data_IF_700761314202
#
_entry.id   IF_700761314202
#
_cell.length_a   1.000
_cell.length_b   1.000
_cell.length_c   1.000
_cell.angle_alpha   90.00
_cell.angle_beta   90.00
_cell.angle_gamma   90.00
#
_symmetry.space_group_name_H-M   'P 1'
#
loop_
_entity.id
_entity.type
_entity.pdbx_description
1 polymer ?
#
# COMPACT_ATOMS: atom_id res chain seq x y z
N UNK A 1 -58.48 62.97 2.77
CA UNK A 1 -56.71 63.43 4.10
C UNK A 1 -56.86 62.19 5.28
N UNK A 2 -56.94 60.79 5.29
CA UNK A 2 -55.67 60.33 4.73
C UNK A 2 -54.96 60.07 6.08
N UNK A 3 -54.77 58.69 5.99
CA UNK A 3 -54.57 57.94 7.62
C UNK A 3 -53.55 57.68 7.53
N UNK A 4 -52.27 57.32 7.69
CA UNK A 4 -50.89 56.63 7.70
C UNK A 4 -50.69 55.14 8.68
N UNK A 5 -50.55 54.17 7.93
CA UNK A 5 -50.03 52.83 9.02
C UNK A 5 -49.03 52.55 8.54
N UNK A 6 -47.96 52.63 9.05
CA UNK A 6 -46.98 52.07 9.53
C UNK A 6 -46.41 50.42 9.19
N UNK A 7 -46.53 49.91 8.43
CA UNK A 7 -46.05 48.00 8.27
C UNK A 7 -44.72 47.88 8.65
N UNK A 8 -43.76 47.30 9.80
CA UNK A 8 -42.84 46.53 9.95
C UNK A 8 -42.75 45.71 9.84
N UNK A 9 -41.74 44.96 8.26
CA UNK A 9 -41.37 44.14 7.58
C UNK A 9 -40.50 43.43 8.81
N UNK A 10 -40.53 42.35 9.59
CA UNK A 10 -39.74 41.69 10.04
C UNK A 10 -39.03 40.67 8.86
N UNK A 11 -37.92 41.05 8.76
CA UNK A 11 -36.48 40.10 8.02
C UNK A 11 -36.15 39.07 8.62
N UNK A 12 -36.36 37.91 8.79
CA UNK A 12 -35.86 36.66 9.36
C UNK A 12 -34.25 36.10 8.55
N UNK A 13 -33.77 36.57 8.95
CA UNK A 13 -32.05 35.90 8.59
C UNK A 13 -31.89 35.14 9.15
N UNK A 14 -31.78 33.91 7.98
CA UNK A 14 -31.68 32.32 8.39
C UNK A 14 -30.33 32.15 8.21
N UNK A 15 -29.27 32.09 9.13
CA UNK A 15 -27.97 32.29 9.40
C UNK A 15 -27.95 30.33 9.31
N UNK A 16 -27.72 29.68 8.21
CA UNK A 16 -27.07 29.03 7.47
C UNK A 16 -25.62 28.45 8.28
N UNK A 17 -25.38 27.55 9.07
CA UNK A 17 -24.04 27.22 9.87
C UNK A 17 -23.04 26.47 8.59
N UNK A 18 -22.20 26.69 7.85
CA UNK A 18 -21.37 25.62 7.46
C UNK A 18 -20.77 25.09 8.80
N UNK A 19 -21.28 24.14 8.63
CA UNK A 19 -20.97 22.70 9.54
C UNK A 19 -19.32 22.64 8.28
N UNK A 20 -18.61 22.78 8.91
CA UNK A 20 -17.03 22.16 7.97
C UNK A 20 -16.80 20.62 8.96
N UNK A 21 -17.05 20.01 8.03
CA UNK A 21 -17.08 18.26 8.73
C UNK A 21 -15.74 17.98 8.39
N UNK A 22 -15.40 18.30 10.14
CA UNK A 22 -13.32 18.00 10.42
C UNK A 22 -13.53 16.69 9.90
N UNK A 23 -12.35 16.97 9.05
CA UNK A 23 -11.37 15.91 8.48
C UNK A 23 -10.90 15.03 9.56
N UNK A 24 -11.09 13.40 9.55
CA UNK A 24 -10.45 12.29 10.36
C UNK A 24 -8.60 12.90 10.26
N UNK A 25 -8.46 12.90 11.76
CA UNK A 25 -7.13 12.65 12.01
C UNK A 25 -6.00 11.75 11.04
N UNK A 26 -5.04 11.95 10.84
CA UNK A 26 -4.03 10.36 9.89
C UNK A 26 -2.96 10.35 11.22
N UNK A 27 -3.24 8.99 11.62
CA UNK A 27 -1.66 8.66 11.82
C UNK A 27 -0.28 9.17 11.12
N UNK A 28 0.51 9.75 12.81
CA UNK A 28 1.90 10.22 12.40
C UNK A 28 2.95 9.04 12.25
N UNK A 29 2.86 8.15 12.64
CA UNK A 29 3.41 6.92 12.04
C UNK A 29 3.46 6.45 10.55
N UNK A 30 4.37 5.78 10.03
CA UNK A 30 4.41 5.29 8.94
C UNK A 30 3.61 3.46 9.01
N UNK A 31 3.79 2.83 10.02
CA UNK A 31 3.15 1.78 10.74
C UNK A 31 1.48 1.93 10.68
N UNK A 32 1.42 3.12 11.41
CA UNK A 32 -0.10 3.36 11.56
C UNK A 32 -0.83 3.93 10.30
N UNK A 33 -0.40 4.09 9.35
CA UNK A 33 -0.70 4.83 7.79
C UNK A 33 -0.88 3.21 7.36
N UNK A 34 0.18 2.59 7.17
CA UNK A 34 -0.28 1.31 6.87
C UNK A 34 -1.31 0.66 7.45
N UNK A 35 -1.22 0.68 8.82
CA UNK A 35 -2.44 -0.41 9.27
C UNK A 35 -4.41 0.21 8.86
N UNK A 36 -3.95 1.81 9.04
CA UNK A 36 -5.11 2.09 8.74
C UNK A 36 -6.06 1.46 6.98
N UNK A 37 -5.13 1.83 6.56
CA UNK A 37 -5.04 1.21 4.73
C UNK A 37 -5.41 -0.09 4.71
N UNK A 38 -4.49 -1.06 5.63
CA UNK A 38 -5.36 -2.40 5.65
C UNK A 38 -6.84 -2.57 6.57
N UNK A 39 -7.26 -1.72 7.23
CA UNK A 39 -8.34 -2.13 8.31
C UNK A 39 -9.73 -1.38 7.31
N UNK A 40 -9.24 -0.40 5.93
CA UNK A 40 -10.04 0.05 5.13
C UNK A 40 -10.33 -1.10 4.14
N UNK A 41 -9.03 -1.80 3.45
CA UNK A 41 -9.36 -2.48 2.63
C UNK A 41 -10.20 -3.89 3.28
N UNK A 42 -9.84 -4.07 4.25
CA UNK A 42 -10.27 -5.30 4.99
C UNK A 42 -12.29 -5.34 5.28
N UNK A 43 -12.71 -4.36 5.32
CA UNK A 43 -14.12 -3.45 5.13
C UNK A 43 -14.35 -3.35 4.19
N UNK A 44 -13.63 -3.22 2.37
CA UNK A 44 -14.19 -3.30 1.16
C UNK A 44 -14.08 -4.88 0.79
N UNK A 45 -13.31 -5.20 1.29
CA UNK A 45 -13.29 -6.78 0.58
C UNK A 45 -14.66 -7.69 1.55
N UNK A 46 -14.54 -7.56 2.65
CA UNK A 46 -15.84 -7.94 3.21
C UNK A 46 -17.24 -7.63 2.87
N UNK A 47 -17.37 -6.45 2.56
CA UNK A 47 -18.52 -6.23 1.81
C UNK A 47 -18.49 -6.00 0.19
N UNK A 48 -17.83 -6.19 -0.28
CA UNK A 48 -17.59 -7.21 -1.61
C UNK A 48 -17.97 -8.74 -1.29
N UNK A 49 -17.55 -9.28 -0.64
CA UNK A 49 -18.23 -10.81 -0.62
C UNK A 49 -19.06 -10.97 0.36
N UNK A 50 -19.88 -10.31 1.00
CA UNK A 50 -21.08 -10.12 1.50
C UNK A 50 -22.27 -9.91 0.71
N UNK A 51 -21.99 -8.94 -0.32
CA UNK A 51 -23.07 -8.87 -1.47
C UNK A 51 -22.63 -10.09 -2.32
N UNK A 52 -21.81 -10.62 -2.30
CA UNK A 52 -21.60 -11.82 -3.69
C UNK A 52 -22.07 -13.16 -3.07
N UNK A 53 -22.52 -13.29 -1.76
CA UNK A 53 -22.87 -14.23 -0.59
C UNK A 53 -21.53 -15.36 -0.97
N UNK A 54 -20.63 -14.51 -0.90
CA UNK A 54 -19.17 -15.43 -1.05
C UNK A 54 -18.23 -15.70 0.55
N UNK A 55 -18.49 -14.82 1.61
CA UNK A 55 -18.13 -14.67 3.03
C UNK A 55 -18.31 -16.03 3.69
N UNK A 56 -18.82 -16.86 3.49
CA UNK A 56 -18.55 -17.96 4.12
C UNK A 56 -17.18 -18.51 4.62
N UNK A 57 -17.12 -19.35 5.48
CA UNK A 57 -15.67 -20.39 5.62
C UNK A 57 -15.61 -21.77 4.84
N UNK A 58 -14.87 -21.59 4.44
CA UNK A 58 -13.95 -21.37 3.94
C UNK A 58 -14.00 -20.25 2.99
N UNK A 59 -13.79 -18.63 2.60
CA UNK A 59 -13.62 -17.75 2.17
C UNK A 59 -14.01 -18.03 0.52
N UNK A 60 -15.12 -17.37 -0.72
CA UNK A 60 -14.41 -17.89 -2.02
C UNK A 60 -13.38 -17.15 -2.71
N UNK A 61 -12.11 -18.32 -2.70
CA UNK A 61 -10.82 -17.48 -3.65
C UNK A 61 -11.37 -16.60 -4.76
N UNK A 62 -11.88 -17.13 -5.49
CA UNK A 62 -12.87 -16.87 -6.94
C UNK A 62 -13.07 -15.55 -6.65
N UNK A 63 -14.23 -15.18 -5.62
CA UNK A 63 -14.60 -14.04 -5.46
C UNK A 63 -14.06 -13.29 -4.54
N UNK A 64 -12.71 -13.31 -4.16
CA UNK A 64 -11.72 -12.53 -3.46
C UNK A 64 -10.57 -12.32 -4.47
N UNK A 65 -9.51 -13.49 -5.18
CA UNK A 65 -9.03 -13.03 -5.75
C UNK A 65 -9.23 -12.64 -7.56
N UNK A 66 -10.64 -12.99 -8.42
CA UNK A 66 -10.98 -12.98 -9.29
C UNK A 66 -10.73 -14.26 -9.61
N UNK A 67 -11.44 -14.44 -11.10
CA UNK A 67 -11.04 -15.61 -12.28
C UNK A 67 -11.38 -15.27 -13.40
N UNK A 68 -10.99 -13.58 -13.88
CA UNK A 68 -10.79 -13.66 -15.25
C UNK A 68 -9.56 -13.68 -15.28
N UNK A 69 -9.27 -13.86 -17.17
CA UNK A 69 -7.62 -13.95 -16.93
C UNK A 69 -6.39 -12.85 -16.26
N UNK A 70 -5.39 -12.71 -16.22
CA UNK A 70 -4.67 -11.73 -15.25
C UNK A 70 -4.63 -10.69 -16.20
N UNK A 71 -4.74 -9.34 -15.62
CA UNK A 71 -4.59 -8.51 -16.89
C UNK A 71 -3.71 -7.46 -16.87
N UNK A 72 -3.27 -7.42 -15.26
CA UNK A 72 -1.94 -6.82 -14.92
C UNK A 72 -0.63 -7.88 -14.84
N UNK A 73 0.75 -7.25 -15.33
CA UNK A 73 1.66 -8.32 -15.98
C UNK A 73 3.12 -7.50 -15.87
N UNK A 74 4.16 -7.61 -14.73
CA UNK A 74 5.01 -7.06 -14.93
C UNK A 74 5.81 -7.88 -14.42
N UNK A 75 7.30 -7.81 -15.79
CA UNK A 75 8.46 -8.47 -15.51
C UNK A 75 9.81 -7.90 -14.56
N UNK A 76 10.15 -8.60 -13.64
CA UNK A 76 10.78 -8.03 -12.94
C UNK A 76 12.42 -8.08 -13.26
N UNK A 77 13.81 -7.08 -13.26
CA UNK A 77 14.72 -7.36 -13.21
C UNK A 77 15.51 -9.02 -13.24
N UNK A 78 14.97 -9.21 -12.49
CA UNK A 78 15.25 -10.67 -11.82
C UNK A 78 14.59 -11.92 -12.66
N UNK A 79 13.73 -11.50 -14.10
CA UNK A 79 13.54 -12.10 -14.50
C UNK A 79 12.65 -12.60 -14.53
N UNK A 80 11.72 -13.17 -13.17
CA UNK A 80 9.99 -13.26 -12.39
C UNK A 80 9.04 -12.47 -12.97
N UNK A 81 7.88 -13.12 -13.61
CA UNK A 81 6.61 -12.44 -13.60
C UNK A 81 5.75 -12.10 -12.71
N UNK A 82 5.33 -11.32 -12.08
CA UNK A 82 3.68 -11.39 -11.35
C UNK A 82 3.38 -10.64 -11.95
N UNK A 83 1.91 -11.44 -11.19
CA UNK A 83 0.44 -11.31 -12.43
C UNK A 83 -0.35 -11.00 -11.15
N UNK A 84 -1.20 -9.87 -11.69
CA UNK A 84 -2.99 -9.98 -10.52
C UNK A 84 -3.66 -9.83 -11.41
N UNK A 85 -4.83 -10.70 -11.03
CA UNK A 85 -5.97 -10.20 -11.87
C UNK A 85 -7.00 -8.67 -11.26
N UNK A 86 -7.29 -8.16 -12.14
CA UNK A 86 -8.26 -7.08 -11.74
C UNK A 86 -9.86 -6.69 -11.77
N UNK A 87 -10.22 -8.19 -11.93
CA UNK A 87 -11.68 -8.26 -11.19
C UNK A 87 -11.44 -9.02 -9.19
N UNK A 88 -12.43 -9.57 -9.15
CA UNK A 88 -12.38 -10.05 -7.59
C UNK A 88 -12.73 -8.63 -6.51
N UNK A 89 -12.83 -9.13 -5.44
CA UNK A 89 -13.08 -8.52 -4.03
C UNK A 89 -11.68 -7.01 -3.80
N UNK A 90 -10.82 -7.97 -3.89
CA UNK A 90 -9.38 -7.33 -3.70
C UNK A 90 -9.08 -6.35 -4.78
N UNK A 91 -8.97 -6.53 -6.00
CA UNK A 91 -9.03 -5.73 -7.19
C UNK A 91 -9.77 -4.88 -7.27
N UNK A 92 -11.19 -4.63 -6.78
CA UNK A 92 -12.57 -3.48 -6.41
C UNK A 92 -11.68 -2.89 -4.89
N UNK A 93 -11.74 -3.50 -4.09
CA UNK A 93 -10.70 -2.55 -2.92
C UNK A 93 -9.62 -1.90 -3.75
N UNK A 94 -8.45 -2.44 -4.03
CA UNK A 94 -7.44 -1.35 -4.97
C UNK A 94 -8.14 -0.15 -5.52
N UNK A 95 -8.93 -0.22 -6.55
CA UNK A 95 -9.64 0.56 -7.08
C UNK A 95 -10.35 1.61 -6.43
N UNK A 96 -10.54 1.19 -5.49
CA UNK A 96 -11.53 2.34 -4.20
C UNK A 96 -10.75 2.48 -3.49
N UNK A 97 -9.94 2.26 -2.84
CA UNK A 97 -8.11 2.88 -2.16
C UNK A 97 -6.96 3.94 -3.21
N UNK A 98 -6.51 3.04 -4.13
CA UNK A 98 -5.32 3.70 -4.68
C UNK A 98 -5.79 4.72 -6.19
N UNK A 99 -7.42 3.94 -6.72
CA UNK A 99 -7.86 4.96 -8.20
C UNK A 99 -7.73 3.78 -9.15
N UNK A 100 -6.10 4.04 -9.70
CA UNK A 100 -5.91 3.85 -10.87
C UNK A 100 -5.16 2.24 -10.57
N UNK A 101 -5.60 1.32 -10.66
CA UNK A 101 -4.80 0.13 -10.04
C UNK A 101 -3.17 -0.82 -10.96
N UNK A 102 -3.69 -0.11 -12.19
CA UNK A 102 -2.40 -0.51 -13.13
C UNK A 102 -1.39 -0.01 -12.75
N UNK A 103 -1.32 1.68 -12.37
CA UNK A 103 -0.35 2.31 -11.95
C UNK A 103 -0.15 1.93 -10.23
N UNK A 104 -0.72 1.92 -9.42
CA UNK A 104 -0.85 0.97 -8.21
C UNK A 104 0.15 -0.06 -8.26
N UNK A 105 -0.60 -1.32 -9.10
CA UNK A 105 0.19 -2.55 -9.11
C UNK A 105 1.72 -2.55 -9.97
N UNK A 106 2.28 -1.46 -10.70
CA UNK A 106 3.56 -1.42 -11.18
C UNK A 106 3.90 -0.78 -10.16
N UNK A 107 3.34 0.21 -9.41
CA UNK A 107 4.85 0.98 -7.88
C UNK A 107 5.24 0.37 -7.08
N UNK A 108 3.52 -0.33 -6.54
CA UNK A 108 3.79 -1.84 -5.56
C UNK A 108 4.87 -2.40 -5.70
N UNK A 109 4.63 -3.27 -7.21
CA UNK A 109 5.50 -4.50 -7.45
C UNK A 109 6.77 -3.98 -7.25
N UNK A 110 7.18 -2.72 -7.78
CA UNK A 110 8.22 -2.34 -8.55
C UNK A 110 9.20 -2.23 -6.69
N UNK A 111 8.58 -1.16 -6.11
CA UNK A 111 9.04 -0.90 -4.91
C UNK A 111 9.25 -2.62 -4.05
N UNK A 112 8.44 -3.05 -4.10
CA UNK A 112 8.79 -4.31 -2.77
C UNK A 112 9.42 -5.28 -3.48
N UNK A 113 10.05 -4.93 -4.76
CA UNK A 113 11.05 -6.17 -5.39
C UNK A 113 12.38 -5.37 -5.41
N UNK A 114 12.74 -3.61 -4.91
CA UNK A 114 13.92 -2.80 -4.87
C UNK A 114 15.25 -3.79 -4.64
N UNK A 115 15.37 -4.67 -3.22
CA UNK A 115 16.08 -5.58 -2.52
C UNK A 115 16.51 -6.89 -3.41
N UNK A 116 15.02 -7.56 -4.11
CA UNK A 116 15.73 -8.85 -4.75
C UNK A 116 16.27 -8.22 -6.20
N UNK A 117 16.25 -7.10 -6.55
CA UNK A 117 16.84 -6.33 -7.77
C UNK A 117 18.31 -6.08 -7.71
N UNK A 118 18.61 -5.45 -6.52
CA UNK A 118 19.78 -4.73 -6.47
C UNK A 118 20.63 -6.54 -5.94
N UNK A 119 20.09 -7.65 -5.14
CA UNK A 119 20.41 -8.79 -5.20
C UNK A 119 21.03 -9.40 -6.40
N UNK A 120 20.19 -9.65 -7.44
CA UNK A 120 20.29 -9.84 -8.37
C UNK A 120 21.71 -9.18 -9.63
N UNK A 121 21.52 -7.73 -9.09
CA UNK A 121 22.89 -7.19 -9.85
C UNK A 121 24.41 -7.47 -9.02
N UNK A 122 23.99 -7.32 -7.94
CA UNK A 122 25.28 -8.37 -6.57
C UNK A 122 25.57 -9.35 -7.28
N UNK A 123 24.73 -10.32 -7.77
CA UNK A 123 25.44 -12.08 -8.24
C UNK A 123 25.84 -11.65 -9.49
N UNK A 124 25.83 -10.81 -9.85
CA UNK A 124 26.63 -10.04 -11.54
C UNK A 124 27.23 -9.36 -11.36
N UNK A 125 28.02 -8.72 -10.49
CA UNK A 125 29.06 -8.51 -10.23
C UNK A 125 30.52 -8.71 -10.08
N UNK A 126 31.20 -8.47 -10.79
CA UNK A 126 32.44 -9.53 -11.31
C UNK A 126 33.29 -9.14 -9.94
N UNK A 127 33.47 -8.29 -9.58
CA UNK A 127 34.31 -7.82 -7.84
C UNK A 127 33.89 -8.83 -6.96
N UNK A 128 32.64 -8.77 -7.03
CA UNK A 128 31.38 -10.23 -5.89
C UNK A 128 31.93 -11.55 -6.42
N UNK A 129 31.99 -11.29 -7.68
CA UNK A 129 31.73 -13.06 -8.11
C UNK A 129 33.50 -13.49 -7.87
N UNK A 130 34.40 -12.58 -7.94
CA UNK A 130 36.18 -12.96 -8.00
C UNK A 130 36.08 -12.65 -6.24
N UNK A 131 35.55 -12.41 -5.06
CA UNK A 131 35.58 -12.33 -4.13
C UNK A 131 34.50 -13.49 -3.11
N UNK A 132 33.98 -13.97 -3.99
CA UNK A 132 33.05 -15.79 -3.83
C UNK A 132 34.30 -16.32 -4.01
N UNK A 133 34.93 -16.46 -5.41
CA UNK A 133 36.42 -17.44 -6.13
C UNK A 133 37.47 -17.39 -4.90
N UNK A 134 37.64 -16.42 -4.47
CA UNK A 134 38.90 -16.37 -3.05
C UNK A 134 38.04 -16.96 -1.92
N UNK A 135 37.29 -17.05 -1.77
CA UNK A 135 36.40 -17.62 -0.23
C UNK A 135 36.34 -19.37 -0.32
N UNK A 136 35.67 -19.09 -1.93
CA UNK A 136 35.73 -20.70 -1.74
C UNK A 136 36.91 -21.46 -2.02
N UNK A 137 38.22 -20.70 -2.21
CA UNK A 137 39.69 -21.40 -2.68
C UNK A 137 39.71 -21.62 -1.04
N UNK A 138 39.31 -21.16 0.45
CA UNK A 138 39.84 -21.17 1.35
C UNK A 138 39.86 -22.11 2.12
N UNK A 139 40.65 -22.98 2.78
CA UNK A 139 40.47 -24.51 3.62
C UNK A 139 39.29 -24.47 4.83
N UNK A 140 38.83 -25.38 5.02
CA UNK A 140 37.52 -25.43 5.65
C UNK A 140 38.00 -25.02 6.99
N UNK A 141 37.51 -24.23 7.78
CA UNK A 141 37.86 -23.62 9.16
C UNK A 141 38.48 -22.66 9.49
N UNK A 142 39.21 -22.43 8.20
CA UNK A 142 40.25 -21.33 8.04
C UNK A 142 39.71 -20.02 7.92
N UNK A 143 39.29 -19.54 9.25
CA UNK A 143 38.65 -18.39 9.63
C UNK A 143 39.55 -17.07 8.85
N UNK A 144 41.03 -17.28 9.04
CA UNK A 144 41.91 -16.08 8.78
C UNK A 144 41.93 -16.36 7.17
N UNK A 145 42.20 -17.34 6.70
CA UNK A 145 42.20 -16.99 5.38
C UNK A 145 40.60 -16.36 4.60
N UNK A 146 39.45 -16.77 4.90
CA UNK A 146 38.01 -16.18 5.17
C UNK A 146 38.30 -14.53 4.96
N UNK A 147 38.38 -14.30 6.30
CA UNK A 147 38.41 -12.67 6.70
C UNK A 147 39.58 -12.13 6.02
N UNK A 148 41.13 -12.50 5.38
CA UNK A 148 41.79 -11.79 4.44
C UNK A 148 41.03 -12.00 2.84
N UNK A 149 40.15 -13.01 2.70
CA UNK A 149 39.18 -12.67 1.19
C UNK A 149 38.64 -11.31 0.80
N UNK A 150 38.16 -10.49 1.95
CA UNK A 150 37.65 -9.26 1.88
C UNK A 150 35.76 -9.80 1.66
N UNK A 151 35.16 -10.53 1.37
CA UNK A 151 34.50 -11.14 1.37
C UNK A 151 33.07 -10.04 2.05
N UNK A 152 33.14 -10.15 2.76
CA UNK A 152 31.72 -9.50 3.92
C UNK A 152 31.93 -7.77 3.78
N UNK A 153 32.72 -7.55 3.70
CA UNK A 153 33.60 -6.08 3.71
C UNK A 153 32.85 -5.60 1.99
N UNK A 154 33.63 -6.12 1.35
CA UNK A 154 32.89 -5.81 -0.22
C UNK A 154 31.32 -6.08 -0.68
N UNK A 155 30.65 -6.61 -0.01
CA UNK A 155 29.11 -7.53 -0.27
C UNK A 155 28.41 -6.21 1.13
N UNK A 156 28.79 -5.95 2.23
CA UNK A 156 28.32 -4.99 2.24
C UNK A 156 27.94 -3.06 1.94
N UNK A 157 29.22 -2.97 1.12
CA UNK A 157 29.59 -1.59 0.28
C UNK A 157 28.67 -1.96 -0.91
N UNK A 158 28.99 -2.91 -1.35
CA UNK A 158 28.51 -2.83 -3.11
C UNK A 158 26.85 -3.58 -2.47
N UNK A 159 25.92 -4.07 -1.96
CA UNK A 159 24.80 -4.40 -1.40
C UNK A 159 23.96 -2.89 -1.21
N UNK A 160 25.12 -1.89 -0.56
CA UNK A 160 24.03 -0.58 -0.37
C UNK A 160 24.63 0.09 -2.02
N UNK A 161 25.22 0.14 -2.49
CA UNK A 161 25.76 0.66 -3.31
C UNK A 161 24.70 0.27 -4.91
N UNK A 162 24.07 -1.32 -4.81
CA UNK A 162 23.69 -1.52 -5.91
C UNK A 162 21.55 -1.22 -5.40
N UNK A 163 21.36 -1.05 -3.89
CA UNK A 163 20.35 -0.99 -3.35
C UNK A 163 19.82 0.93 -3.73
N UNK A 164 21.17 1.95 -3.82
CA UNK A 164 20.90 3.11 -4.06
C UNK A 164 20.34 2.97 -5.66
N UNK A 165 21.45 2.25 -6.36
CA UNK A 165 21.44 2.40 -8.19
C UNK A 165 19.62 1.91 -8.26
N UNK A 166 19.69 1.07 -7.64
CA UNK A 166 18.17 0.27 -8.24
C UNK A 166 17.13 1.58 -7.97
N UNK A 167 16.83 2.01 -6.12
CA UNK A 167 16.28 3.14 -6.26
C UNK A 167 16.41 4.51 -7.42
N UNK A 168 17.50 4.84 -7.44
CA UNK A 168 17.30 5.79 -8.85
C UNK A 168 17.00 5.63 -9.54
N UNK A 169 16.91 4.37 -10.25
CA UNK A 169 16.27 3.91 -11.60
C UNK A 169 14.99 3.67 -11.88
N UNK A 170 14.48 3.52 -10.07
CA UNK A 170 12.83 3.81 -10.02
C UNK A 170 12.39 4.78 -9.56
N UNK A 171 13.00 5.71 -9.15
CA UNK A 171 12.50 7.15 -8.57
C UNK A 171 11.45 7.15 -9.21
N UNK A 172 10.71 7.18 -10.50
CA UNK A 172 9.59 7.57 -10.69
C UNK A 172 8.17 6.87 -9.98
N UNK A 173 8.81 5.20 -9.86
CA UNK A 173 7.47 4.37 -9.15
C UNK A 173 7.47 4.41 -7.87
N UNK A 174 8.98 5.10 -7.23
CA UNK A 174 8.61 4.98 -5.76
C UNK A 174 8.01 6.46 -5.41
N UNK A 175 8.10 7.54 -6.12
CA UNK A 175 7.24 8.61 -5.92
C UNK A 175 5.83 8.68 -5.83
N UNK A 176 5.49 7.30 -7.14
CA UNK A 176 4.24 7.01 -7.57
C UNK A 176 3.48 6.18 -6.46
N UNK A 177 4.35 5.29 -5.56
CA UNK A 177 3.84 5.14 -4.89
C UNK A 177 3.55 5.29 -3.67
N UNK A 178 4.09 6.55 -3.41
CA UNK A 178 4.01 7.46 -1.86
C UNK A 178 3.06 8.43 -2.04
N UNK A 179 2.68 8.49 -3.32
CA UNK A 179 1.74 9.77 -3.87
C UNK A 179 0.23 8.75 -3.90
N UNK A 180 0.05 7.52 -4.34
CA UNK A 180 -0.99 6.56 -4.45
C UNK A 180 -1.21 6.02 -2.69
N UNK A 181 -0.19 5.68 -1.70
CA UNK A 181 -0.39 5.56 -0.67
C UNK A 181 -1.28 6.65 -0.04
N UNK A 182 -0.79 7.91 0.03
CA UNK A 182 -1.45 9.02 0.35
C UNK A 182 -2.46 9.09 -0.03
N UNK A 183 -3.01 9.24 -1.26
CA UNK A 183 -4.55 9.37 -1.75
C UNK A 183 -4.98 8.15 -0.85
N UNK A 184 -4.75 7.42 -0.81
CA UNK A 184 -5.52 6.00 -0.11
C UNK A 184 -5.43 5.93 1.49
N UNK A 185 -4.44 6.68 2.30
CA UNK A 185 -4.95 6.57 3.10
C UNK A 185 -6.13 8.27 3.86
N UNK A 186 -5.73 8.65 2.96
CA UNK A 186 -7.33 9.37 3.06
C UNK A 186 -8.49 8.75 2.82
N UNK A 187 -8.23 7.74 1.82
CA UNK A 187 -9.43 7.26 1.23
C UNK A 187 -10.12 6.08 2.52
N UNK A 188 -8.63 5.60 2.89
CA UNK A 188 -8.98 4.99 4.09
C UNK A 188 -10.25 5.44 5.61
N UNK A 189 -9.07 6.69 5.28
CA UNK A 189 -9.49 7.53 6.85
C UNK A 189 -10.87 8.13 6.69
N UNK A 190 -11.37 8.39 5.23
CA UNK A 190 -12.59 8.77 5.07
C UNK A 190 -13.89 7.62 5.40
N UNK A 191 -13.19 6.86 4.40
CA UNK A 191 -13.80 5.31 4.46
C UNK A 191 -14.43 4.58 6.21
N UNK A 192 -13.44 4.82 6.91
CA UNK A 192 -13.77 4.72 8.51
C UNK A 192 -14.36 5.67 8.92
N UNK A 193 -14.05 6.97 9.19
CA UNK A 193 -15.31 7.96 9.91
C UNK A 193 -16.56 7.87 9.34
N UNK A 194 -17.08 7.24 8.31
CA UNK A 194 -17.94 7.37 7.97
C UNK A 194 -18.59 6.12 8.24
N UNK A 195 -18.50 5.02 9.18
CA UNK A 195 -18.93 3.60 10.21
C UNK A 195 -19.65 4.27 10.95
N UNK A 196 -20.95 3.72 10.84
CA UNK A 196 -21.70 3.96 12.58
C UNK A 196 -20.69 3.09 13.47
N UNK A 197 -20.33 3.92 14.55
CA UNK A 197 -20.11 3.10 15.63
C UNK A 197 -20.82 2.26 15.86
N UNK A 198 -20.97 0.55 16.26
CA UNK A 198 -21.52 -0.14 16.08
C UNK A 198 -22.12 0.23 17.40
N UNK A 199 -23.96 0.17 17.83
CA UNK A 199 -24.65 0.41 18.32
C UNK A 199 -24.54 -1.29 19.33
N UNK A 200 -23.69 -1.21 20.26
CA UNK A 200 -23.92 -2.12 21.43
C UNK A 200 -24.89 -2.39 22.15
N UNK A 201 -26.06 -2.57 21.77
CA UNK A 201 -27.39 -2.62 23.10
C UNK A 201 -27.14 -3.65 24.26
N UNK A 202 -26.58 -2.54 24.96
CA UNK A 202 -26.09 -3.13 27.03
C UNK A 202 -26.96 -4.40 26.97
N UNK A 203 -26.68 -5.39 27.09
CA UNK A 203 -27.56 -6.74 28.05
C UNK A 203 -27.72 -5.97 29.65
N UNK A 204 -29.08 -5.49 30.02
CA UNK A 204 -28.70 -5.39 31.38
C UNK A 204 -29.10 -6.91 31.92
N UNK A 205 -28.23 -7.02 32.92
CA UNK A 205 -28.37 -8.02 33.88
C UNK A 205 -29.62 -8.08 34.66
N UNK A 206 -30.62 -9.03 34.47
CA UNK A 206 -31.65 -9.60 35.21
C UNK A 206 -31.24 -10.01 36.22
#
# INVERSE_FOLDING_TARGET
>A
MGWTTAGAVLATVLAGGCTTASRPTLPASEQGRSDLIKAAQQVLVDRCMTTRGAAGPPPDEKALFGTGPAQLSLTLATGYTVRTHTDGCLAQAQRFLYGDQARWFRAEVTVNNLRPEAEARLGKDPSYRAALARRAACPDKDTRCVRAGGLDELRARLEHAQLAEARAAHRKEITTYHQLRDHALHRAADLLAAQPTPHWKGHDPS
#
